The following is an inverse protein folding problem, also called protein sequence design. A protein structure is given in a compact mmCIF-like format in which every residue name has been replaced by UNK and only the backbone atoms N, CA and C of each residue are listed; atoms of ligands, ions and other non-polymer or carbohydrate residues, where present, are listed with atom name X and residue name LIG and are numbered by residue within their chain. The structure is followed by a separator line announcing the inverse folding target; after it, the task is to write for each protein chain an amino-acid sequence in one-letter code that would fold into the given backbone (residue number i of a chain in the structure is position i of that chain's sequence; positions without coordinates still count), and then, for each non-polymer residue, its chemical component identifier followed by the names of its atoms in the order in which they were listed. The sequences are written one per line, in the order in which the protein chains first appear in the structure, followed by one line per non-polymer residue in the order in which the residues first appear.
data_IF_599611453000
#
_entry.id   IF_599611453000
#
_cell.length_a   1.000
_cell.length_b   1.000
_cell.length_c   1.000
_cell.angle_alpha   90.00
_cell.angle_beta   90.00
_cell.angle_gamma   90.00
#
_symmetry.space_group_name_H-M   'P 1'
#
loop_
_entity.id
_entity.type
_entity.pdbx_description
1 polymer ?
#
# COMPACT_ATOMS: atom_id res chain seq x y z
N UNK A 1 -31.58 -14.35 8.45
CA UNK A 1 -30.47 -14.50 7.81
C UNK A 1 -29.69 -13.55 6.83
N UNK A 2 -30.56 -12.84 6.70
CA UNK A 2 -29.55 -11.25 6.10
C UNK A 2 -28.99 -10.53 6.61
N UNK A 3 -29.35 -10.44 8.28
CA UNK A 3 -28.39 -9.48 9.06
C UNK A 3 -26.72 -9.77 9.16
N UNK A 4 -26.73 -10.98 9.82
CA UNK A 4 -25.46 -11.90 9.86
C UNK A 4 -24.59 -11.58 9.09
N UNK A 5 -25.07 -11.83 7.91
CA UNK A 5 -24.42 -12.05 6.80
C UNK A 5 -24.08 -10.15 6.48
N UNK A 6 -24.64 -9.13 6.31
CA UNK A 6 -24.06 -7.67 6.43
C UNK A 6 -23.40 -7.04 7.18
N UNK A 7 -23.75 -7.39 8.39
CA UNK A 7 -22.46 -7.42 9.58
C UNK A 7 -21.49 -7.85 9.09
N UNK A 8 -21.10 -8.83 8.89
CA UNK A 8 -19.95 -10.06 8.33
C UNK A 8 -19.37 -8.83 7.03
N UNK A 9 -20.18 -8.36 5.90
CA UNK A 9 -19.91 -7.84 4.43
C UNK A 9 -19.36 -6.42 5.67
N UNK A 10 -20.11 -5.63 6.31
CA UNK A 10 -19.31 -4.32 6.71
C UNK A 10 -18.32 -5.00 7.54
N UNK A 11 -17.63 -5.61 8.48
CA UNK A 11 -16.85 -5.81 9.19
C UNK A 11 -15.61 -5.97 8.21
N UNK A 12 -15.73 -6.56 7.09
CA UNK A 12 -14.36 -6.56 6.14
C UNK A 12 -14.55 -5.53 5.17
N UNK A 13 -15.64 -4.81 4.91
CA UNK A 13 -15.38 -3.39 4.35
C UNK A 13 -14.72 -2.47 5.47
N UNK A 14 -14.48 -2.67 6.26
CA UNK A 14 -14.58 -1.27 7.58
C UNK A 14 -12.88 -1.56 7.78
N UNK A 15 -12.11 -3.23 7.36
CA UNK A 15 -10.91 -3.66 7.58
C UNK A 15 -10.33 -3.15 5.92
N UNK A 16 -10.89 -3.48 4.77
CA UNK A 16 -10.23 -3.14 3.71
C UNK A 16 -10.08 -1.51 3.29
N UNK A 17 -11.16 -0.93 4.10
CA UNK A 17 -10.76 0.52 3.96
C UNK A 17 -9.71 1.41 4.76
N UNK A 18 -9.83 0.67 5.91
CA UNK A 18 -8.68 0.82 7.30
C UNK A 18 -7.06 0.95 6.43
N UNK A 19 -7.21 -0.69 5.88
CA UNK A 19 -5.96 -1.43 4.70
C UNK A 19 -5.62 0.36 3.67
N UNK A 20 -6.64 0.35 3.16
CA UNK A 20 -6.39 1.14 2.03
C UNK A 20 -6.25 2.72 2.20
N UNK A 21 -6.72 3.22 2.80
CA UNK A 21 -5.90 4.50 3.84
C UNK A 21 -4.89 4.27 4.52
N UNK A 22 -4.16 3.52 5.11
CA UNK A 22 -2.92 3.44 5.32
C UNK A 22 -2.02 2.73 4.27
N UNK A 23 -2.35 2.39 3.48
CA UNK A 23 -1.72 2.32 2.08
C UNK A 23 -1.37 3.45 1.61
N UNK A 24 -2.75 3.87 0.81
CA UNK A 24 -2.74 5.33 0.46
C UNK A 24 -1.69 6.73 1.32
N UNK A 25 -1.58 6.82 2.06
CA UNK A 25 -0.94 7.26 2.92
C UNK A 25 0.30 7.37 2.62
N UNK A 26 1.13 6.28 1.91
CA UNK A 26 2.97 5.93 2.24
C UNK A 26 2.92 4.84 0.65
N UNK A 27 2.13 5.44 -0.63
CA UNK A 27 2.51 4.89 -1.80
C UNK A 27 3.87 4.94 -1.94
N UNK A 28 4.97 6.03 -1.71
CA UNK A 28 6.26 5.75 -1.97
C UNK A 28 7.06 5.46 -0.85
N UNK A 29 7.09 4.68 -0.49
CA UNK A 29 7.97 4.98 1.11
C UNK A 29 8.42 3.30 0.66
N UNK A 30 8.71 2.55 -0.52
CA UNK A 30 9.85 1.54 -0.15
C UNK A 30 10.93 1.73 -1.68
N UNK A 31 11.62 1.76 -1.33
CA UNK A 31 12.68 1.22 -2.18
C UNK A 31 12.10 0.24 -3.82
N UNK A 32 11.07 0.32 -3.73
CA UNK A 32 10.39 -1.30 -4.70
C UNK A 32 9.38 -0.75 -5.78
N UNK A 33 8.97 0.85 -5.93
CA UNK A 33 8.19 1.24 -7.07
C UNK A 33 9.03 1.78 -7.75
N UNK A 34 10.89 2.28 -7.04
CA UNK A 34 11.54 3.30 -8.44
C UNK A 34 12.41 2.04 -8.50
N UNK A 35 12.80 2.20 -9.82
CA UNK A 35 13.89 1.23 -10.99
C UNK A 35 15.18 1.56 -9.85
N UNK A 36 16.00 0.80 -9.18
CA UNK A 36 17.21 1.04 -8.68
C UNK A 36 17.83 1.12 -9.19
N UNK A 37 18.84 2.81 -9.91
CA UNK A 37 19.44 3.15 -10.63
C UNK A 37 20.81 3.10 -10.56
N UNK A 38 21.24 2.09 -11.29
CA UNK A 38 22.71 1.32 -10.57
C UNK A 38 23.61 2.35 -10.53
N UNK A 39 24.43 1.81 -9.68
CA UNK A 39 25.59 2.72 -8.51
C UNK A 39 26.60 3.21 -9.93
N UNK A 40 26.78 2.38 -10.48
CA UNK A 40 27.62 2.79 -11.82
C UNK A 40 27.39 4.35 -12.28
N UNK A 41 25.90 4.97 -12.48
CA UNK A 41 25.27 5.82 -13.15
C UNK A 41 24.90 7.16 -12.15
N UNK A 42 24.81 6.56 -10.57
CA UNK A 42 24.85 7.67 -9.48
C UNK A 42 25.91 7.96 -9.08
N UNK A 43 27.25 7.41 -8.56
CA UNK A 43 28.30 7.24 -8.41
C UNK A 43 29.43 7.77 -9.52
N UNK A 44 29.12 9.20 -10.34
CA UNK A 44 30.02 9.68 -10.62
C UNK A 44 31.02 10.78 -10.28
N UNK A 45 31.76 9.63 -9.54
CA UNK A 45 33.30 10.31 -9.17
C UNK A 45 33.60 11.10 -10.19
N UNK A 46 33.67 12.48 -9.95
CA UNK A 46 34.29 13.70 -10.50
C UNK A 46 35.41 14.24 -9.92
#
# INVERSE_FOLDING_TARGET
MMFITDLFFKFFAAILETLGNVAAYKPCFGYFDEAEVPEELTNLKR
#
